data_IF_923328780560
#
_entry.id   IF_923328780560
#
_cell.length_a   1.000
_cell.length_b   1.000
_cell.length_c   1.000
_cell.angle_alpha   90.00
_cell.angle_beta   90.00
_cell.angle_gamma   90.00
#
_symmetry.space_group_name_H-M   'P 1'
#
loop_
_entity.id
_entity.type
_entity.pdbx_description
1 polymer ?
#
# COMPACT_ATOMS: atom_id res chain seq x y z
N UNK A 1 -24.15 -18.94 10.96
CA UNK A 1 -24.23 -18.58 9.86
C UNK A 1 -23.73 -17.21 10.56
N UNK A 2 -22.16 -16.77 9.87
CA UNK A 2 -21.46 -15.57 10.08
C UNK A 2 -20.65 -15.45 9.28
N UNK A 3 -20.37 -15.90 7.60
CA UNK A 3 -19.20 -16.18 7.03
C UNK A 3 -18.96 -15.70 5.57
N UNK A 4 -20.24 -15.06 4.82
CA UNK A 4 -20.48 -14.77 3.45
C UNK A 4 -20.74 -12.84 3.42
N UNK A 5 -20.84 -12.45 4.27
CA UNK A 5 -21.06 -10.85 4.16
C UNK A 5 -19.69 -10.45 4.84
N UNK A 6 -19.09 -10.74 5.79
CA UNK A 6 -17.21 -10.67 6.09
C UNK A 6 -16.31 -10.84 4.80
N UNK A 7 -16.92 -11.59 3.89
CA UNK A 7 -16.07 -11.88 2.73
C UNK A 7 -16.35 -11.33 1.53
N UNK A 8 -17.19 -10.51 1.50
CA UNK A 8 -17.65 -9.36 -0.10
C UNK A 8 -17.60 -8.29 0.45
N UNK A 9 -17.28 -7.30 1.94
CA UNK A 9 -16.64 -7.07 2.65
C UNK A 9 -15.08 -7.13 2.98
N UNK A 10 -14.26 -6.85 2.21
CA UNK A 10 -13.03 -6.98 2.51
C UNK A 10 -12.29 -6.77 3.44
N UNK A 11 -11.46 -8.07 4.37
CA UNK A 11 -10.90 -7.56 5.34
C UNK A 11 -10.52 -6.57 6.25
N UNK A 12 -11.50 -6.03 7.07
CA UNK A 12 -11.12 -5.08 7.81
C UNK A 12 -10.51 -3.32 6.75
N UNK A 13 -10.96 -2.54 7.52
CA UNK A 13 -10.13 -0.99 6.87
C UNK A 13 -9.05 -1.16 7.11
N UNK A 14 -8.38 -1.55 8.53
CA UNK A 14 -6.95 -1.30 8.25
C UNK A 14 -5.96 -2.28 7.95
N UNK A 15 -4.60 -1.61 7.47
CA UNK A 15 -3.63 -2.10 6.69
C UNK A 15 -2.96 -3.44 7.67
N UNK A 16 -3.07 -4.81 6.53
CA UNK A 16 -1.87 -5.90 7.31
C UNK A 16 -0.59 -5.75 7.65
N UNK A 17 0.44 -6.41 8.21
CA UNK A 17 1.34 -6.39 8.67
C UNK A 17 2.26 -6.33 7.33
N UNK A 18 1.86 -6.71 6.48
CA UNK A 18 3.15 -6.65 4.72
C UNK A 18 2.47 -5.30 4.60
N UNK A 19 1.23 -4.69 4.40
CA UNK A 19 0.91 -3.55 3.56
C UNK A 19 1.16 -1.97 4.48
N UNK A 20 1.62 -2.39 5.59
CA UNK A 20 2.34 -1.20 6.80
C UNK A 20 3.58 -1.30 6.80
N UNK A 21 4.55 -2.63 6.76
CA UNK A 21 6.15 -2.72 5.85
C UNK A 21 5.56 -1.95 4.68
N UNK A 22 5.37 -2.67 3.44
CA UNK A 22 5.48 -1.50 2.81
C UNK A 22 5.31 -0.01 2.37
N UNK A 23 3.85 0.74 3.03
CA UNK A 23 3.90 1.69 2.77
C UNK A 23 4.33 2.57 4.00
N UNK A 24 5.29 2.40 5.23
CA UNK A 24 6.07 2.29 5.69
C UNK A 24 7.42 2.56 5.04
N UNK A 25 8.10 1.73 4.26
CA UNK A 25 9.07 1.71 3.72
C UNK A 25 9.51 3.20 2.12
N UNK A 26 7.75 3.13 1.93
CA UNK A 26 7.55 4.23 0.56
C UNK A 26 7.59 5.32 1.24
N UNK A 27 7.21 5.84 2.67
CA UNK A 27 6.86 6.90 3.30
C UNK A 27 8.17 7.62 3.37
N UNK A 28 9.47 6.34 3.98
CA UNK A 28 10.89 6.63 4.17
C UNK A 28 11.96 6.83 3.59
N UNK A 29 10.70 6.76 1.81
CA UNK A 29 12.13 7.25 0.53
C UNK A 29 11.61 8.20 0.22
N UNK A 30 10.41 9.01 0.34
CA UNK A 30 9.80 10.06 0.11
C UNK A 30 10.42 11.40 0.56
N UNK A 31 10.77 12.64 -0.30
CA UNK A 31 11.14 13.47 -0.04
C UNK A 31 10.13 14.19 1.20
N UNK A 32 10.99 14.88 2.25
CA UNK A 32 10.43 15.35 3.49
C UNK A 32 9.01 16.28 3.08
N UNK A 33 9.15 17.25 1.73
CA UNK A 33 7.88 18.23 1.35
C UNK A 33 6.54 17.08 1.08
N UNK A 34 6.97 15.40 0.58
CA UNK A 34 5.80 14.66 0.33
C UNK A 34 5.24 13.98 1.59
N UNK A 35 6.25 14.10 2.73
CA UNK A 35 5.42 12.92 3.91
C UNK A 35 4.47 13.73 4.27
N UNK A 36 3.59 14.58 4.63
CA UNK A 36 2.88 15.28 5.36
C UNK A 36 1.75 14.96 4.47
N UNK A 37 1.81 14.99 3.22
CA UNK A 37 0.83 14.75 2.61
C UNK A 37 0.18 12.70 2.73
N UNK A 38 1.46 12.37 2.43
CA UNK A 38 0.99 11.17 2.28
C UNK A 38 0.50 10.26 3.72
N UNK A 39 0.85 10.70 4.90
CA UNK A 39 0.46 10.61 6.18
C UNK A 39 -1.25 10.79 6.42
N UNK A 40 -1.29 12.04 5.88
CA UNK A 40 -3.06 12.80 5.44
C UNK A 40 -3.92 11.91 4.60
N UNK A 41 -2.86 11.09 3.33
CA UNK A 41 -3.89 10.48 2.60
C UNK A 41 -4.22 8.99 3.15
N UNK A 42 -3.07 8.49 3.97
CA UNK A 42 -2.91 7.27 4.67
C UNK A 42 -4.23 7.32 5.57
N UNK A 43 -3.93 8.13 6.49
CA UNK A 43 -5.27 7.75 7.78
C UNK A 43 -6.75 8.11 7.08
N UNK A 44 -6.99 9.60 5.96
CA UNK A 44 -8.19 9.34 5.37
C UNK A 44 -8.49 7.76 4.54
N UNK A 45 -7.91 6.82 4.77
CA UNK A 45 -8.20 5.53 4.23
C UNK A 45 -9.19 4.95 5.24
N UNK A 46 -10.37 4.75 4.70
CA UNK A 46 -11.30 4.21 5.44
C UNK A 46 -12.02 2.47 4.84
N UNK A 47 -11.54 1.72 3.68
CA UNK A 47 -11.98 1.07 3.02
C UNK A 47 -10.42 0.45 2.45
N UNK A 48 -10.22 -0.70 2.79
CA UNK A 48 -9.06 -1.38 1.99
C UNK A 48 -9.60 -2.77 0.88
N UNK A 49 -9.30 -2.71 -0.11
CA UNK A 49 -10.05 -4.24 -1.23
C UNK A 49 -8.66 -4.92 -1.37
N UNK A 50 -8.91 -6.22 -0.76
CA UNK A 50 -7.76 -6.97 -1.26
C UNK A 50 -8.52 -8.10 -2.11
N UNK A 51 -7.62 -8.12 -3.34
CA UNK A 51 -7.94 -8.66 -4.48
C UNK A 51 -7.78 -10.03 -4.22
N UNK A 52 -8.19 -11.52 -4.93
CA UNK A 52 -7.78 -12.67 -4.54
C UNK A 52 -6.52 -12.81 -4.92
N UNK A 53 -6.10 -14.25 -4.15
CA UNK A 53 -4.93 -14.40 -4.52
C UNK A 53 -3.26 -13.33 -3.98
N UNK A 54 -4.15 -12.32 -3.21
CA UNK A 54 -2.97 -11.42 -2.65
C UNK A 54 -1.78 -10.79 -3.96
N UNK A 55 -2.25 -10.36 -5.18
CA UNK A 55 -2.35 -9.74 -6.46
C UNK A 55 -2.02 -8.59 -5.96
N UNK A 56 -3.27 -8.02 -5.56
CA UNK A 56 -3.19 -6.47 -5.33
C UNK A 56 -4.17 -6.03 -4.22
N UNK A 57 -4.05 -4.62 -3.52
CA UNK A 57 -4.54 -4.10 -2.86
C UNK A 57 -5.00 -2.49 -3.19
N UNK A 58 -6.35 -2.13 -2.55
CA UNK A 58 -6.84 -0.67 -3.18
C UNK A 58 -7.07 -0.39 -1.63
N UNK A 59 -6.96 0.95 -2.45
CA UNK A 59 -6.90 2.10 -0.75
C UNK A 59 -8.12 3.30 -0.95
N UNK A 60 -9.21 2.98 -0.69
CA UNK A 60 -10.54 3.74 -0.56
C UNK A 60 -10.67 4.58 0.49
N UNK A 61 -10.63 5.89 0.24
CA UNK A 61 -11.65 6.59 1.32
C UNK A 61 -12.71 6.74 0.67
N UNK A 62 -13.77 6.58 1.29
CA UNK A 62 -15.33 6.57 0.81
C UNK A 62 -16.06 7.64 2.16
N UNK A 63 -16.90 8.16 1.54
CA UNK A 63 -18.37 8.85 2.19
C UNK A 63 -19.51 8.45 1.52
N UNK A 64 -20.22 8.38 2.34
CA UNK A 64 -21.49 7.88 1.63
C UNK A 64 -21.44 6.72 0.98
N UNK A 65 -20.53 5.84 0.81
CA UNK A 65 -20.98 4.94 0.05
C UNK A 65 -19.94 4.94 -1.95
N UNK A 66 -19.49 6.40 -1.59
CA UNK A 66 -19.10 6.35 -2.66
C UNK A 66 -17.37 6.83 -2.36
N UNK A 67 -16.14 7.05 -3.07
CA UNK A 67 -15.00 7.20 -2.92
C UNK A 67 -15.19 8.50 -3.11
N UNK A 68 -13.91 9.30 -2.02
CA UNK A 68 -14.11 10.68 -1.97
C UNK A 68 -12.72 10.99 -2.23
N UNK A 69 -12.40 12.48 -3.03
CA UNK A 69 -10.90 12.99 -3.52
C UNK A 69 -10.87 14.07 -2.74
N UNK A 70 -10.04 14.51 -1.74
CA UNK A 70 -10.14 15.76 -1.07
C UNK A 70 -8.50 16.38 -1.48
N UNK A 71 -8.88 17.41 -2.49
CA UNK A 71 -7.53 18.10 -3.24
C UNK A 71 -6.72 18.49 -2.10
N UNK A 72 -7.37 18.86 -0.87
CA UNK A 72 -6.47 19.42 0.17
C UNK A 72 -5.22 18.64 0.60
N UNK A 73 -5.54 17.34 0.54
CA UNK A 73 -4.51 16.05 0.81
C UNK A 73 -4.02 15.49 -0.15
N UNK A 74 -3.74 16.27 -1.30
CA UNK A 74 -3.49 15.77 -2.48
C UNK A 74 -2.12 15.87 -3.07
N UNK A 75 -1.12 14.79 -3.83
CA UNK A 75 0.20 15.78 -3.91
C UNK A 75 -0.42 16.28 -5.42
N UNK A 76 1.20 17.19 -5.66
CA UNK A 76 1.33 18.19 -6.91
C UNK A 76 1.04 17.25 -8.43
N UNK A 77 1.64 16.05 -8.18
CA UNK A 77 1.80 15.24 -9.64
C UNK A 77 0.38 14.59 -9.17
N UNK A 78 -0.52 15.16 -10.62
CA UNK A 78 -1.90 14.62 -10.98
C UNK A 78 -2.10 13.32 -12.00
N UNK A 79 -0.98 13.03 -12.69
CA UNK A 79 -0.93 11.94 -13.66
C UNK A 79 -2.07 10.68 -13.52
N UNK A 80 -2.77 10.00 -14.10
CA UNK A 80 -3.68 9.15 -13.99
C UNK A 80 -3.26 7.70 -13.54
N UNK A 81 -1.90 7.66 -13.39
CA UNK A 81 -1.33 6.33 -13.13
C UNK A 81 0.00 7.03 -12.74
N UNK A 82 0.36 7.22 -11.54
CA UNK A 82 2.11 6.94 -11.22
C UNK A 82 2.68 5.98 -10.35
N UNK A 83 3.54 5.23 -11.01
CA UNK A 83 4.19 4.22 -10.35
C UNK A 83 4.84 4.90 -9.68
N UNK A 84 4.83 5.04 -8.19
CA UNK A 84 5.52 6.02 -7.03
C UNK A 84 6.77 5.31 -6.74
N UNK A 85 6.28 4.15 -6.63
CA UNK A 85 7.39 3.44 -5.82
C UNK A 85 7.58 1.90 -6.20
N UNK A 86 8.85 1.20 -6.20
CA UNK A 86 9.10 -0.50 -5.84
C UNK A 86 9.66 -0.63 -4.13
N UNK A 87 9.25 -1.31 -4.05
CA UNK A 87 9.55 -2.16 -2.45
C UNK A 87 9.83 -3.86 -2.73
N UNK A 88 10.97 -3.64 -2.08
CA UNK A 88 11.93 -5.10 -2.28
C UNK A 88 11.65 -5.52 -0.92
N UNK A 89 10.76 -6.67 -0.29
CA UNK A 89 11.11 -7.43 0.67
C UNK A 89 11.51 -8.89 0.61
N UNK A 90 13.06 -9.48 1.13
CA UNK A 90 13.88 -10.44 1.31
C UNK A 90 13.55 -11.12 2.88
N UNK A 91 13.45 -12.74 2.81
CA UNK A 91 13.33 -13.28 3.99
C UNK A 91 14.92 -13.45 4.23
N UNK A 92 15.27 -13.60 5.55
CA UNK A 92 16.84 -13.54 5.62
C UNK A 92 17.38 -15.33 5.65
N UNK A 93 18.07 -15.66 5.04
CA UNK A 93 18.38 -17.44 4.48
C UNK A 93 17.09 -18.35 4.13
N UNK A 94 16.13 -17.61 3.47
CA UNK A 94 14.91 -18.19 2.69
C UNK A 94 15.23 -18.50 1.19
N UNK A 95 15.85 -17.23 0.73
CA UNK A 95 16.45 -17.04 -1.19
C UNK A 95 14.27 -16.38 -1.24
N UNK A 96 13.59 -16.38 -0.79
CA UNK A 96 12.50 -15.59 -1.01
C UNK A 96 12.59 -14.32 -1.00
N UNK A 97 11.94 -14.00 -2.23
CA UNK A 97 11.45 -12.47 -2.32
C UNK A 97 9.90 -12.27 -3.00
N UNK A 98 9.58 -10.83 -2.70
CA UNK A 98 8.66 -10.19 -3.10
C UNK A 98 8.91 -8.86 -3.39
N UNK A 99 8.60 -8.49 -4.59
CA UNK A 99 8.25 -7.59 -5.38
C UNK A 99 7.28 -6.80 -5.14
N UNK A 100 6.75 -5.62 -4.70
CA UNK A 100 5.77 -4.58 -5.00
C UNK A 100 5.72 -3.60 -5.07
N UNK A 101 4.57 -3.13 -5.72
CA UNK A 101 4.58 -1.54 -6.84
C UNK A 101 3.59 -0.89 -6.36
N UNK A 102 4.16 0.36 -5.44
CA UNK A 102 3.19 1.28 -5.07
C UNK A 102 2.39 2.51 -5.94
N UNK A 103 1.17 2.33 -6.10
CA UNK A 103 0.76 3.40 -7.23
C UNK A 103 -0.06 4.32 -6.98
N UNK A 104 0.17 5.95 -7.33
CA UNK A 104 -0.86 7.21 -7.14
C UNK A 104 -1.29 7.25 -8.22
N UNK A 105 -3.14 7.75 -7.83
CA UNK A 105 -3.88 8.08 -9.38
C UNK A 105 -4.46 9.26 -8.94
N UNK A 106 -4.14 10.40 -9.83
CA UNK A 106 -4.28 11.83 -9.71
C UNK A 106 -4.21 12.33 -8.19
N UNK A 107 -2.97 11.91 -8.20
CA UNK A 107 -2.48 12.38 -6.75
C UNK A 107 -2.60 11.87 -5.37
N UNK A 108 -2.94 10.32 -5.71
CA UNK A 108 -3.59 9.80 -4.14
C UNK A 108 -2.91 8.74 -4.24
N UNK A 109 -2.75 7.87 -3.06
CA UNK A 109 -1.95 6.77 -3.22
C UNK A 109 -3.30 5.96 -3.23
N UNK A 110 -2.92 4.62 -4.24
CA UNK A 110 -4.42 3.92 -4.58
C UNK A 110 -4.09 2.67 -4.42
N UNK A 111 -3.03 2.00 -4.65
CA UNK A 111 -2.63 0.69 -4.59
C UNK A 111 -1.56 -0.26 -4.60
N UNK A 112 -1.20 -1.14 -3.87
CA UNK A 112 0.02 -1.67 -3.60
C UNK A 112 -0.22 -3.43 -4.98
N UNK A 113 0.43 -3.16 -5.62
CA UNK A 113 0.61 -4.63 -6.61
C UNK A 113 1.59 -5.70 -6.26
N UNK A 114 1.72 -6.85 -6.08
CA UNK A 114 2.29 -7.90 -5.48
C UNK A 114 2.72 -8.35 -7.17
N UNK A 115 4.23 -8.75 -7.52
CA UNK A 115 4.54 -9.04 -8.30
C UNK A 115 4.77 -10.72 -8.42
N UNK A 116 4.23 -11.22 -7.44
CA UNK A 116 4.26 -12.65 -7.09
C UNK A 116 3.23 -12.39 -6.08
N UNK A 117 2.11 -13.96 -5.49
CA UNK A 117 1.21 -13.25 -5.20
C UNK A 117 1.55 -13.50 -3.31
N UNK A 118 1.42 -12.32 -2.42
CA UNK A 118 1.79 -11.92 -0.87
C UNK A 118 1.58 -12.55 0.06
N UNK A 119 0.35 -14.42 -0.28
CA UNK A 119 0.09 -14.65 0.93
C UNK A 119 1.31 -15.33 2.14
N UNK A 120 2.45 -15.64 0.96
CA UNK A 120 3.17 -16.41 2.08
C UNK A 120 3.92 -15.46 3.08
N UNK A 121 4.14 -14.07 2.23
CA UNK A 121 4.57 -12.79 2.95
C UNK A 121 3.77 -12.12 4.37
N UNK A 122 2.63 -12.20 3.87
CA UNK A 122 0.93 -11.91 5.01
C UNK A 122 1.35 -12.95 6.17
N UNK A 123 1.38 -14.43 5.78
CA UNK A 123 1.64 -15.38 6.75
C UNK A 123 3.38 -15.02 7.62
N UNK A 124 4.45 -14.90 7.41
CA UNK A 124 5.53 -14.89 8.13
C UNK A 124 5.37 -13.63 8.64
N UNK A 125 5.04 -12.25 8.47
CA UNK A 125 5.00 -11.02 8.85
C UNK A 125 3.49 -11.68 9.99
N UNK A 126 2.70 -12.32 9.87
CA UNK A 126 2.01 -12.42 11.60
C UNK A 126 2.39 -13.84 12.30
N UNK A 127 3.97 -13.99 12.33
CA UNK A 127 4.30 -15.08 12.92
C UNK A 127 4.80 -14.95 14.23
N UNK A 128 5.05 -15.71 15.26
CA UNK A 128 5.52 -15.59 16.33
C UNK A 128 6.51 -16.43 16.72
N UNK A 129 8.03 -15.92 16.86
CA UNK A 129 8.57 -14.31 16.65
C UNK A 129 8.71 -14.12 15.37
N UNK A 130 8.93 -12.66 14.95
CA UNK A 130 8.66 -12.02 14.03
C UNK A 130 9.89 -12.73 13.15
N UNK A 131 9.37 -12.79 11.66
CA UNK A 131 10.79 -13.23 10.87
C UNK A 131 11.76 -11.98 10.63
N UNK A 132 12.65 -11.81 10.63
CA UNK A 132 13.59 -10.61 10.31
C UNK A 132 13.40 -10.88 8.90
N UNK A 133 13.20 -9.72 8.05
CA UNK A 133 13.61 -9.50 6.76
C UNK A 133 14.15 -8.13 6.46
N UNK A 134 14.86 -8.19 5.20
CA UNK A 134 15.44 -6.71 4.49
C UNK A 134 14.33 -6.40 4.20
N UNK A 135 14.14 -5.00 3.70
CA UNK A 135 13.25 -4.20 3.12
C UNK A 135 13.85 -3.25 2.74
N UNK A 136 13.54 -2.90 1.13
CA UNK A 136 14.67 -2.35 0.56
C UNK A 136 13.23 -1.27 -0.35
N UNK A 137 13.27 -0.17 -0.93
CA UNK A 137 12.34 0.85 -1.51
C UNK A 137 13.15 1.98 -2.37
N UNK A 138 12.77 1.48 -3.60
CA UNK A 138 13.15 2.46 -4.57
C UNK A 138 11.81 3.56 -4.87
N UNK A 139 12.53 4.98 -4.65
CA UNK A 139 11.50 5.46 -5.21
C UNK A 139 11.83 5.75 -6.48
N UNK A 140 10.66 5.78 -7.52
CA UNK A 140 10.80 5.92 -8.93
C UNK A 140 10.52 7.05 -9.60
N UNK A 141 9.47 7.89 -8.84
CA UNK A 141 8.89 9.53 -9.08
C UNK A 141 8.89 10.24 -8.61
N UNK A 142 9.16 11.60 -8.20
CA UNK A 142 8.61 12.21 -7.07
C UNK A 142 7.16 12.51 -7.00
N UNK A 143 6.16 12.70 -6.47
CA UNK A 143 4.89 13.00 -6.25
C UNK A 143 4.80 14.37 -5.95
N UNK A 144 5.49 14.88 -5.67
CA UNK A 144 5.78 16.49 -5.39
C UNK A 144 5.79 17.77 -6.28
N UNK A 145 6.09 16.99 -7.90
CA UNK A 145 7.08 17.32 -8.65
C UNK A 145 5.55 16.92 -10.21
N UNK A 146 5.29 18.20 -10.97
CA UNK A 146 4.36 17.73 -11.99
C UNK A 146 5.26 17.26 -13.31
N UNK A 147 5.37 16.40 -13.68
CA UNK A 147 5.55 15.74 -14.93
C UNK A 147 4.77 16.40 -16.26
#
# INVERSE_FOLDING_TARGET
MKNLIAKLFGSGSEPSELERVILTAVRKCLSPGAVPVWDKQLQAVNKIQRLPDGVEVNFYRMEKGKATFDPAISFPNKTEELLLAKVRLRVDGAGQQLEASVWVVGGFVFSIEYGAGSKYFEEILGADPPVEMEVTCQLLCDPSIEQ
#
